data_IF_679297344992
#
_entry.id   IF_679297344992
#
_cell.length_a   1.000
_cell.length_b   1.000
_cell.length_c   1.000
_cell.angle_alpha   90.00
_cell.angle_beta   90.00
_cell.angle_gamma   90.00
#
_symmetry.space_group_name_H-M   'P 1'
#
loop_
_entity.id
_entity.type
_entity.pdbx_description
1 polymer ?
#
# COMPACT_ATOMS: atom_id res chain seq x y z
N UNK A 1 -19.64 -39.76 -17.28
CA UNK A 1 -19.47 -40.88 -18.07
C UNK A 1 -18.36 -40.70 -18.32
N UNK A 2 -17.46 -41.73 -19.01
CA UNK A 2 -15.98 -41.90 -19.55
C UNK A 2 -15.80 -43.23 -20.51
N UNK A 3 -15.49 -42.59 -22.55
CA UNK A 3 -15.23 -43.54 -22.35
C UNK A 3 -14.09 -44.21 -23.09
N UNK A 4 -13.36 -45.03 -23.45
CA UNK A 4 -12.11 -45.44 -23.46
C UNK A 4 -11.91 -46.08 -25.41
N UNK A 5 -11.10 -45.59 -25.88
CA UNK A 5 -11.36 -46.03 -27.73
C UNK A 5 -10.31 -46.96 -28.03
N UNK A 6 -9.93 -48.07 -28.25
CA UNK A 6 -8.72 -48.59 -28.62
C UNK A 6 -8.63 -48.65 -29.88
N UNK A 7 -7.19 -48.27 -30.60
CA UNK A 7 -6.40 -47.86 -31.47
C UNK A 7 -5.35 -48.38 -32.10
N UNK A 8 -5.57 -49.74 -32.48
CA UNK A 8 -4.93 -50.51 -32.74
C UNK A 8 -4.29 -51.21 -31.46
N UNK A 9 -3.14 -52.11 -31.43
CA UNK A 9 -2.62 -53.39 -30.49
C UNK A 9 -2.07 -51.99 -29.62
N UNK A 10 -2.72 -52.26 -28.44
CA UNK A 10 -2.08 -51.80 -27.04
C UNK A 10 -2.14 -50.35 -26.83
N UNK A 11 -2.94 -49.28 -27.61
CA UNK A 11 -2.77 -47.91 -27.80
C UNK A 11 -4.83 -47.61 -27.26
N UNK A 12 -4.96 -46.87 -26.41
CA UNK A 12 -6.37 -46.94 -25.83
C UNK A 12 -6.31 -45.11 -25.41
N UNK A 13 -7.23 -43.97 -25.57
CA UNK A 13 -7.45 -42.67 -26.06
C UNK A 13 -8.83 -42.86 -24.92
N UNK A 14 -8.67 -42.05 -24.13
CA UNK A 14 -9.59 -41.49 -22.97
C UNK A 14 -10.37 -40.31 -22.72
N UNK A 15 -11.90 -40.53 -23.21
CA UNK A 15 -12.34 -39.51 -23.35
C UNK A 15 -13.34 -39.45 -22.07
N UNK A 16 -13.78 -38.44 -21.14
CA UNK A 16 -14.49 -38.03 -20.25
C UNK A 16 -15.48 -36.68 -20.47
N UNK A 17 -16.84 -37.03 -19.73
CA UNK A 17 -18.25 -36.00 -20.29
C UNK A 17 -19.00 -35.77 -19.15
N UNK A 18 -19.95 -34.92 -19.21
CA UNK A 18 -21.12 -34.69 -18.11
C UNK A 18 -21.91 -34.12 -18.57
N UNK A 19 -23.39 -34.58 -19.15
CA UNK A 19 -24.35 -34.20 -19.15
C UNK A 19 -24.88 -33.66 -18.30
N UNK A 20 -25.90 -32.43 -18.29
CA UNK A 20 -26.72 -32.34 -17.38
C UNK A 20 -28.24 -32.94 -17.67
N UNK A 21 -28.67 -33.73 -16.79
CA UNK A 21 -29.73 -34.47 -17.03
C UNK A 21 -30.97 -33.65 -16.65
N UNK A 22 -31.05 -32.77 -15.47
CA UNK A 22 -32.01 -32.27 -14.87
C UNK A 22 -31.26 -30.65 -14.64
N UNK A 23 -31.19 -29.49 -15.50
CA UNK A 23 -30.63 -28.37 -15.01
C UNK A 23 -31.30 -27.20 -13.65
N UNK A 24 -32.74 -27.75 -13.21
CA UNK A 24 -33.05 -27.26 -12.01
C UNK A 24 -32.42 -25.66 -11.75
N UNK A 25 -31.61 -25.33 -10.76
CA UNK A 25 -31.11 -23.94 -10.48
C UNK A 25 -30.44 -23.30 -11.41
N UNK A 26 -29.77 -24.09 -12.31
CA UNK A 26 -29.22 -23.72 -13.49
C UNK A 26 -29.39 -23.21 -14.35
N UNK A 27 -30.67 -23.24 -14.51
CA UNK A 27 -32.19 -22.39 -15.57
C UNK A 27 -32.10 -20.60 -15.19
N UNK A 28 -32.13 -20.49 -13.58
CA UNK A 28 -31.76 -18.99 -12.94
C UNK A 28 -30.59 -18.72 -12.81
N UNK A 29 -29.26 -19.94 -12.43
CA UNK A 29 -28.41 -18.51 -12.16
C UNK A 29 -27.11 -19.80 -12.37
N UNK A 30 -25.91 -19.43 -13.07
CA UNK A 30 -24.84 -20.22 -13.30
C UNK A 30 -23.46 -19.08 -12.41
N UNK A 31 -22.76 -20.14 -11.58
CA UNK A 31 -21.75 -19.46 -11.21
C UNK A 31 -20.36 -19.22 -12.00
N UNK A 32 -19.83 -18.14 -11.96
CA UNK A 32 -18.90 -17.48 -13.12
C UNK A 32 -17.12 -17.95 -12.63
N UNK A 33 -17.26 -18.93 -13.19
CA UNK A 33 -15.23 -19.07 -13.16
C UNK A 33 -14.17 -17.99 -12.98
N UNK A 34 -13.84 -18.01 -12.48
CA UNK A 34 -13.29 -16.24 -12.54
C UNK A 34 -11.41 -16.77 -14.02
N UNK A 35 -11.28 -18.19 -13.77
CA UNK A 35 -10.41 -18.49 -14.86
C UNK A 35 -11.38 -19.08 -15.96
N UNK A 36 -12.32 -18.25 -16.64
CA UNK A 36 -13.07 -19.10 -17.99
C UNK A 36 -12.47 -19.84 -19.06
N UNK A 37 -11.91 -20.87 -18.78
CA UNK A 37 -11.61 -21.95 -19.83
C UNK A 37 -13.02 -21.90 -21.10
N UNK A 38 -12.89 -22.48 -22.31
CA UNK A 38 -14.17 -22.52 -22.68
C UNK A 38 -14.20 -24.05 -23.30
N UNK A 39 -14.11 -24.98 -22.29
CA UNK A 39 -14.05 -26.36 -21.79
C UNK A 39 -15.39 -26.76 -21.70
N UNK A 40 -16.52 -25.94 -20.89
CA UNK A 40 -17.70 -25.77 -20.77
C UNK A 40 -18.53 -26.85 -21.52
N UNK A 41 -18.64 -26.94 -22.97
CA UNK A 41 -19.30 -27.11 -24.04
C UNK A 41 -18.27 -28.36 -24.48
N UNK A 42 -17.13 -28.61 -24.50
CA UNK A 42 -16.40 -29.51 -24.76
C UNK A 42 -16.29 -30.72 -24.09
N UNK A 43 -17.13 -30.85 -23.06
CA UNK A 43 -16.77 -31.67 -22.12
C UNK A 43 -18.56 -32.83 -21.98
N UNK A 44 -19.28 -32.61 -23.37
CA UNK A 44 -20.15 -33.60 -23.50
C UNK A 44 -20.15 -34.55 -24.51
N UNK A 45 -20.27 -35.47 -24.06
CA UNK A 45 -20.23 -36.41 -24.73
C UNK A 45 -21.30 -36.92 -26.12
N UNK A 46 -21.22 -37.67 -27.07
CA UNK A 46 -22.39 -38.00 -27.80
C UNK A 46 -23.35 -39.90 -26.99
N UNK A 47 -24.16 -40.23 -27.51
CA UNK A 47 -24.54 -41.54 -27.23
C UNK A 47 -23.42 -42.01 -27.73
N UNK A 48 -23.01 -42.72 -27.06
CA UNK A 48 -21.92 -44.27 -28.02
C UNK A 48 -22.49 -45.80 -27.07
N UNK A 49 -22.34 -46.92 -28.28
CA UNK A 49 -22.19 -48.15 -27.99
C UNK A 49 -20.94 -49.26 -28.02
N UNK A 50 -20.69 -49.85 -26.97
CA UNK A 50 -20.34 -50.80 -26.46
C UNK A 50 -19.55 -51.13 -28.11
N UNK A 51 -18.46 -51.25 -28.72
CA UNK A 51 -18.28 -51.83 -30.01
C UNK A 51 -18.56 -51.12 -30.98
N UNK A 52 -18.63 -50.02 -31.02
CA UNK A 52 -19.22 -48.70 -32.09
C UNK A 52 -18.08 -48.35 -32.47
N UNK A 53 -17.62 -47.89 -34.19
CA UNK A 53 -16.44 -48.19 -34.60
C UNK A 53 -16.45 -46.63 -34.94
N UNK A 54 -16.04 -45.81 -34.49
CA UNK A 54 -15.70 -44.45 -34.83
C UNK A 54 -14.76 -44.18 -35.42
N UNK A 55 -15.06 -42.96 -36.39
CA UNK A 55 -13.92 -42.74 -37.14
C UNK A 55 -12.90 -41.93 -36.48
N UNK A 56 -11.86 -41.87 -36.71
CA UNK A 56 -10.83 -41.21 -36.36
C UNK A 56 -10.63 -40.31 -37.25
N UNK A 57 -10.80 -38.71 -36.90
CA UNK A 57 -10.38 -37.66 -38.06
C UNK A 57 -9.11 -36.80 -37.62
N UNK A 58 -8.45 -36.97 -36.39
CA UNK A 58 -7.06 -36.49 -36.91
C UNK A 58 -6.86 -36.53 -35.36
N UNK A 59 -5.25 -36.86 -35.73
CA UNK A 59 -4.62 -37.27 -34.41
C UNK A 59 -3.63 -35.83 -34.02
N UNK A 60 -4.02 -35.27 -32.94
CA UNK A 60 -3.00 -34.17 -32.42
C UNK A 60 -2.03 -33.86 -31.85
N UNK A 61 -0.75 -34.35 -31.47
CA UNK A 61 0.34 -34.17 -30.85
C UNK A 61 0.77 -33.02 -30.07
N UNK A 62 -0.40 -32.32 -29.07
CA UNK A 62 0.15 -31.31 -28.21
C UNK A 62 0.80 -31.24 -26.98
N UNK A 63 1.73 -30.29 -26.80
CA UNK A 63 2.56 -30.74 -25.87
C UNK A 63 2.27 -29.47 -24.79
N UNK A 64 2.10 -30.01 -23.44
CA UNK A 64 1.45 -29.01 -22.55
C UNK A 64 2.81 -28.89 -21.47
N UNK A 65 2.82 -27.71 -20.76
CA UNK A 65 3.07 -27.68 -19.65
C UNK A 65 2.69 -27.20 -18.43
N UNK A 66 3.36 -27.44 -17.18
CA UNK A 66 2.80 -27.06 -15.33
C UNK A 66 2.46 -25.94 -15.60
N UNK A 67 1.70 -25.33 -15.09
CA UNK A 67 1.29 -23.51 -15.19
C UNK A 67 1.22 -23.54 -13.83
N UNK A 68 2.10 -22.17 -13.02
CA UNK A 68 2.11 -22.48 -11.67
C UNK A 68 0.84 -21.81 -10.76
N UNK A 69 0.57 -21.68 -10.01
CA UNK A 69 -1.00 -21.54 -9.41
C UNK A 69 -1.09 -19.81 -9.77
N UNK A 70 -2.29 -19.73 -10.15
CA UNK A 70 -3.19 -18.46 -10.40
C UNK A 70 -2.66 -17.53 -9.32
N UNK A 71 -2.05 -16.27 -9.12
CA UNK A 71 -2.54 -15.15 -8.29
C UNK A 71 -4.25 -15.01 -7.94
N UNK A 72 -4.46 -14.53 -6.80
CA UNK A 72 -5.29 -14.18 -6.14
C UNK A 72 -6.01 -13.16 -7.00
N UNK A 73 -7.50 -13.51 -7.36
CA UNK A 73 -8.09 -12.10 -7.91
C UNK A 73 -9.03 -11.84 -6.33
N UNK A 74 -9.59 -10.81 -6.33
CA UNK A 74 -10.84 -9.86 -4.81
C UNK A 74 -11.46 -11.28 -4.50
N UNK A 75 -12.38 -12.15 -5.69
CA UNK A 75 -13.18 -13.19 -4.96
C UNK A 75 -12.26 -14.35 -4.59
N UNK A 76 -11.25 -14.72 -5.02
CA UNK A 76 -10.64 -16.26 -4.34
C UNK A 76 -9.86 -15.76 -3.07
N UNK A 77 -9.43 -13.94 -3.28
CA UNK A 77 -8.44 -13.94 -1.79
C UNK A 77 -10.38 -13.74 -1.06
N UNK A 78 -11.17 -13.33 -1.11
CA UNK A 78 -11.98 -13.43 -0.18
C UNK A 78 -12.44 -14.82 0.62
N UNK A 79 -13.00 -15.51 -0.63
CA UNK A 79 -12.71 -17.36 -0.28
C UNK A 79 -11.69 -17.45 0.69
N UNK A 80 -10.37 -17.10 0.19
CA UNK A 80 -9.27 -18.09 1.04
C UNK A 80 -9.63 -17.16 2.76
N UNK A 81 -9.78 -15.92 2.48
CA UNK A 81 -9.74 -15.51 3.85
C UNK A 81 -11.31 -16.06 5.23
N UNK A 82 -12.19 -16.31 4.36
CA UNK A 82 -13.31 -17.19 4.97
C UNK A 82 -12.69 -18.56 5.07
N UNK A 83 -11.99 -19.51 4.28
CA UNK A 83 -11.63 -20.82 4.43
C UNK A 83 -10.60 -20.70 6.09
N UNK A 84 -10.07 -19.66 5.73
CA UNK A 84 -9.22 -19.50 7.68
C UNK A 84 -9.87 -18.72 8.68
N UNK A 85 -11.01 -18.68 8.34
CA UNK A 85 -11.33 -17.64 8.88
C UNK A 85 -11.57 -16.29 9.56
N UNK A 86 -10.24 -15.74 8.35
CA UNK A 86 -9.36 -14.12 8.98
C UNK A 86 -10.38 -13.50 8.33
N UNK A 87 -11.08 -12.46 9.09
CA UNK A 87 -11.83 -11.21 8.89
C UNK A 87 -13.33 -12.04 8.90
N UNK A 88 -14.34 -11.13 8.19
CA UNK A 88 -15.40 -11.17 8.27
C UNK A 88 -16.23 -10.28 7.20
N UNK A 89 -17.90 -10.37 7.14
CA UNK A 89 -18.36 -9.94 5.93
C UNK A 89 -18.24 -8.23 6.06
N UNK A 90 -18.12 -7.71 7.06
CA UNK A 90 -18.08 -6.21 7.32
C UNK A 90 -16.45 -6.06 7.10
N UNK A 91 -15.50 -6.76 7.20
CA UNK A 91 -14.08 -6.15 6.81
C UNK A 91 -13.33 -6.70 5.51
N UNK A 92 -13.60 -7.74 4.74
CA UNK A 92 -13.14 -8.67 3.48
C UNK A 92 -12.61 -7.34 2.77
N UNK A 93 -13.94 -6.60 2.52
CA UNK A 93 -14.01 -4.91 1.45
C UNK A 93 -12.57 -4.30 1.92
N UNK A 94 -12.68 -3.97 3.25
CA UNK A 94 -11.79 -2.91 4.05
C UNK A 94 -10.28 -3.46 3.94
N UNK A 95 -10.18 -5.05 4.61
CA UNK A 95 -8.75 -5.14 4.15
C UNK A 95 -8.53 -5.12 2.99
N UNK A 96 -9.11 -5.38 2.17
CA UNK A 96 -8.20 -5.54 0.15
C UNK A 96 -8.01 -3.95 0.05
N UNK A 97 -9.31 -3.23 0.46
CA UNK A 97 -8.90 -1.69 0.26
C UNK A 97 -7.72 -0.88 1.18
N UNK A 98 -7.20 -1.71 2.04
CA UNK A 98 -6.32 -0.96 2.87
C UNK A 98 -5.41 -1.74 2.53
N UNK A 99 -5.28 -3.14 1.66
CA UNK A 99 -3.86 -3.34 1.07
C UNK A 99 -3.30 -2.41 -0.11
N UNK A 100 -4.18 -2.07 -0.81
CA UNK A 100 -4.63 -1.45 -2.36
C UNK A 100 -3.59 0.13 -1.43
N UNK A 101 -4.37 0.61 -0.53
CA UNK A 101 -4.35 1.82 -0.50
C UNK A 101 -2.73 2.10 0.30
N UNK A 102 -2.44 1.34 0.89
CA UNK A 102 -0.97 1.32 1.48
C UNK A 102 0.20 0.65 0.69
N UNK A 103 -0.40 0.72 -0.65
CA UNK A 103 0.90 -0.01 -1.67
C UNK A 103 1.82 -1.26 -1.20
N UNK A 104 0.48 -2.11 -0.27
CA UNK A 104 1.10 -3.24 -0.04
C UNK A 104 1.44 -4.41 -1.56
N UNK A 105 -0.11 -4.43 -1.70
CA UNK A 105 -0.46 -5.37 -3.47
C UNK A 105 -0.84 -4.57 -4.11
N UNK A 106 -0.61 -4.59 -5.84
CA UNK A 106 -1.23 -4.17 -6.73
C UNK A 106 -2.25 -5.06 -7.16
N UNK A 107 -3.21 -4.46 -8.26
CA UNK A 107 -4.21 -5.68 -9.11
C UNK A 107 -3.41 -4.96 -10.33
N UNK A 108 -2.77 -6.19 -11.10
CA UNK A 108 -2.38 -6.28 -12.59
C UNK A 108 -3.55 -7.73 -12.94
N UNK A 109 -4.38 -7.16 -14.18
CA UNK A 109 -5.16 -7.94 -14.60
C UNK A 109 -5.93 -8.23 -13.96
N UNK A 110 -6.64 -7.83 -13.05
CA UNK A 110 -7.32 -8.45 -11.83
C UNK A 110 -7.20 -9.08 -10.62
N UNK A 111 -5.90 -9.49 -10.62
CA UNK A 111 -4.74 -10.15 -10.21
C UNK A 111 -3.81 -9.53 -8.76
N UNK A 112 -4.05 -9.97 -7.88
CA UNK A 112 -2.97 -9.09 -7.02
C UNK A 112 -1.62 -9.84 -6.74
N UNK A 113 -0.56 -8.71 -7.13
CA UNK A 113 0.69 -8.71 -7.01
C UNK A 113 1.27 -8.12 -5.81
N UNK A 114 2.11 -8.63 -4.77
CA UNK A 114 2.88 -7.64 -3.84
C UNK A 114 3.45 -7.34 -4.25
N UNK A 115 3.63 -6.05 -3.77
CA UNK A 115 4.59 -5.27 -4.20
C UNK A 115 5.87 -5.27 -3.11
N UNK A 116 7.42 -4.54 -3.40
CA UNK A 116 8.51 -4.60 -2.78
C UNK A 116 8.15 -4.38 -1.14
N UNK A 117 7.28 -3.04 -1.20
CA UNK A 117 6.80 -2.58 0.44
C UNK A 117 6.10 -3.57 0.96
N UNK A 118 5.17 -4.55 0.41
CA UNK A 118 4.28 -5.39 0.88
C UNK A 118 4.89 -6.67 1.33
N UNK A 119 6.21 -7.21 0.50
CA UNK A 119 7.38 -7.83 0.29
C UNK A 119 8.05 -7.75 1.61
N UNK A 120 8.45 -6.63 1.88
CA UNK A 120 9.69 -6.16 3.47
C UNK A 120 8.95 -6.14 4.39
N UNK A 121 7.55 -5.68 4.22
CA UNK A 121 6.47 -5.39 5.46
C UNK A 121 6.03 -7.10 6.43
N UNK A 122 5.93 -7.93 5.15
CA UNK A 122 5.40 -9.58 5.08
C UNK A 122 6.85 -10.05 5.94
N UNK A 123 7.75 -9.92 5.13
CA UNK A 123 9.13 -10.83 5.66
C UNK A 123 9.43 -10.52 7.06
N UNK A 124 9.04 -8.68 7.38
CA UNK A 124 9.88 -8.50 8.76
C UNK A 124 8.84 -9.02 9.68
N UNK A 125 7.44 -8.78 9.63
CA UNK A 125 6.51 -9.31 10.66
C UNK A 125 6.56 -11.09 10.85
N UNK A 126 7.16 -11.65 9.78
CA UNK A 126 7.10 -13.14 9.44
C UNK A 126 8.59 -13.82 10.23
N UNK A 127 9.16 -12.73 10.33
CA UNK A 127 10.58 -13.56 11.05
C UNK A 127 10.63 -13.07 12.34
N UNK A 128 10.30 -12.07 13.27
CA UNK A 128 9.93 -10.87 14.23
C UNK A 128 8.82 -10.92 14.87
N UNK A 129 7.88 -11.50 14.14
CA UNK A 129 6.20 -10.96 15.17
C UNK A 129 5.60 -12.31 14.61
N UNK A 130 6.24 -13.29 13.96
CA UNK A 130 5.45 -14.86 13.35
C UNK A 130 4.27 -14.95 14.00
N UNK A 131 4.24 -15.05 15.47
CA UNK A 131 2.54 -15.55 16.10
C UNK A 131 1.45 -14.05 15.85
N UNK A 132 1.59 -13.55 15.44
CA UNK A 132 0.53 -12.37 14.89
C UNK A 132 0.39 -12.10 13.52
N UNK A 133 1.24 -13.09 12.77
CA UNK A 133 0.46 -13.18 11.25
C UNK A 133 0.11 -14.34 11.31
N UNK A 134 0.72 -15.29 11.98
CA UNK A 134 -0.21 -16.41 11.58
C UNK A 134 -1.28 -16.73 11.59
N UNK A 135 -1.88 -17.63 10.78
CA UNK A 135 -3.59 -17.95 9.98
C UNK A 135 -4.01 -18.34 11.76
N UNK A 136 -4.03 -18.96 11.98
CA UNK A 136 -4.82 -19.98 13.19
C UNK A 136 -5.00 -18.35 15.01
N UNK A 137 -3.69 -17.84 14.58
CA UNK A 137 -3.68 -16.82 15.68
C UNK A 137 -4.87 -15.55 15.02
N UNK A 138 -5.06 -15.09 14.16
CA UNK A 138 -5.89 -14.13 13.48
C UNK A 138 -7.39 -14.89 13.37
N UNK A 139 -7.53 -16.05 13.37
CA UNK A 139 -8.74 -16.75 13.19
C UNK A 139 -9.57 -16.62 14.43
N UNK A 140 -8.43 -17.20 15.77
CA UNK A 140 -8.98 -17.54 17.32
C UNK A 140 -9.11 -16.17 17.52
N UNK A 141 -8.66 -15.17 16.70
CA UNK A 141 -8.85 -13.79 17.38
C UNK A 141 -9.62 -13.01 17.21
N UNK A 142 -10.56 -13.41 15.69
CA UNK A 142 -11.90 -12.58 15.31
C UNK A 142 -13.19 -13.90 15.84
N UNK A 143 -12.52 -15.22 16.16
CA UNK A 143 -13.61 -15.74 17.16
C UNK A 143 -13.81 -15.91 18.39
N UNK A 144 -12.90 -15.10 19.15
CA UNK A 144 -12.24 -14.45 20.90
C UNK A 144 -13.66 -13.29 20.49
N UNK A 145 -13.42 -12.31 19.64
CA UNK A 145 -14.33 -11.53 19.38
C UNK A 145 -15.58 -11.09 19.08
N UNK A 146 -15.65 -11.99 18.34
CA UNK A 146 -17.42 -12.82 18.27
C UNK A 146 -18.05 -13.31 19.52
N UNK A 147 -17.20 -14.14 19.93
CA UNK A 147 -17.66 -14.51 21.56
C UNK A 147 -17.78 -13.64 22.43
N UNK A 148 -16.89 -12.55 22.40
CA UNK A 148 -17.50 -11.40 23.33
C UNK A 148 -18.72 -10.35 23.12
N UNK A 149 -19.01 -9.96 21.61
CA UNK A 149 -19.72 -9.44 20.52
C UNK A 149 -21.57 -10.54 21.77
N UNK A 150 -20.73 -11.66 21.37
CA UNK A 150 -22.55 -13.11 21.87
C UNK A 150 -22.61 -12.32 23.41
N UNK A 151 -21.58 -11.79 23.92
CA UNK A 151 -21.79 -11.88 25.73
C UNK A 151 -20.89 -13.49 26.44
N UNK A 152 -20.83 -13.91 25.66
CA UNK A 152 -19.85 -15.29 26.26
C UNK A 152 -18.39 -15.45 26.51
N UNK A 153 -17.78 -14.27 26.57
CA UNK A 153 -16.49 -14.02 27.04
C UNK A 153 -16.35 -12.66 27.41
N UNK A 154 -15.15 -12.24 28.99
CA UNK A 154 -15.08 -11.40 28.78
C UNK A 154 -14.04 -10.74 27.89
N UNK A 155 -13.99 -9.34 27.42
CA UNK A 155 -12.86 -8.18 26.87
C UNK A 155 -11.65 -8.08 27.40
N UNK A 156 -11.68 -8.12 28.82
CA UNK A 156 -10.41 -7.45 29.63
C UNK A 156 -9.24 -8.85 29.61
N UNK A 157 -9.85 -10.03 29.71
CA UNK A 157 -9.25 -11.32 29.71
C UNK A 157 -8.19 -11.67 28.15
N UNK A 158 -9.32 -10.96 27.15
CA UNK A 158 -8.57 -11.55 25.85
C UNK A 158 -7.42 -10.20 25.21
N UNK A 159 -7.61 -8.99 26.22
CA UNK A 159 -6.55 -7.98 25.81
C UNK A 159 -5.60 -8.09 26.38
N UNK A 160 -5.56 -8.75 27.46
CA UNK A 160 -4.60 -8.56 28.70
C UNK A 160 -3.94 -9.97 28.28
N UNK A 161 -4.28 -11.16 27.57
CA UNK A 161 -4.01 -12.11 26.64
C UNK A 161 -3.24 -11.98 25.86
N UNK A 162 -3.85 -11.18 24.70
CA UNK A 162 -3.08 -10.27 23.61
C UNK A 162 -2.08 -9.36 24.01
N UNK A 163 -2.29 -8.10 24.69
CA UNK A 163 -1.75 -6.95 24.95
C UNK A 163 0.09 -7.51 25.71
N UNK A 164 0.02 -8.38 26.80
CA UNK A 164 1.25 -8.06 27.21
C UNK A 164 2.60 -8.71 26.37
N UNK A 165 2.28 -10.36 26.06
CA UNK A 165 3.20 -10.83 25.17
C UNK A 165 3.33 -10.02 23.62
N UNK A 166 2.47 -9.18 23.49
CA UNK A 166 2.62 -8.32 22.13
C UNK A 166 3.88 -6.93 22.00
N UNK A 167 3.29 -6.54 23.60
CA UNK A 167 3.93 -5.09 24.22
C UNK A 167 5.52 -5.77 24.78
N UNK A 168 5.74 -6.91 25.43
CA UNK A 168 6.52 -7.25 25.19
C UNK A 168 7.86 -7.59 24.48
N UNK A 169 6.97 -7.85 23.01
CA UNK A 169 7.91 -8.67 22.04
C UNK A 169 8.49 -7.33 21.26
N UNK A 170 7.27 -6.20 21.12
CA UNK A 170 7.83 -4.62 20.39
C UNK A 170 9.01 -4.60 21.22
N UNK A 171 8.92 -3.91 22.47
CA UNK A 171 9.94 -3.41 22.98
C UNK A 171 11.05 -4.27 22.71
N UNK A 172 11.37 -5.30 22.84
CA UNK A 172 12.57 -6.60 22.61
C UNK A 172 13.05 -6.33 21.23
N UNK A 173 11.96 -6.01 19.87
CA UNK A 173 12.11 -5.74 18.77
C UNK A 173 12.73 -4.46 18.69
N UNK A 174 12.01 -3.05 18.99
CA UNK A 174 12.77 -1.64 19.26
C UNK A 174 14.07 -1.71 19.54
N UNK A 175 14.22 -2.76 20.83
CA UNK A 175 15.86 -2.61 21.11
C UNK A 175 16.79 -3.74 20.16
N UNK A 176 16.42 -4.83 19.74
CA UNK A 176 17.08 -5.97 19.15
C UNK A 176 17.19 -5.78 18.02
N UNK A 177 16.50 -5.30 17.26
CA UNK A 177 16.30 -5.06 15.67
C UNK A 177 17.09 -3.29 14.67
N UNK A 178 17.94 -3.69 14.14
CA UNK A 178 18.55 -2.37 13.50
C UNK A 178 17.61 -1.87 12.32
N UNK A 179 17.43 -0.57 12.23
CA UNK A 179 16.60 0.04 11.16
C UNK A 179 16.84 -0.95 9.75
N UNK A 180 18.78 -1.17 9.42
CA UNK A 180 19.10 -1.76 8.26
C UNK A 180 17.88 -3.01 7.88
N UNK A 181 18.42 -3.92 9.18
CA UNK A 181 17.68 -5.15 9.03
C UNK A 181 15.87 -5.12 8.59
N UNK A 182 15.38 -4.37 9.87
CA UNK A 182 14.11 -3.97 9.27
C UNK A 182 13.79 -3.47 7.76
N UNK A 183 14.21 -2.82 7.36
CA UNK A 183 14.43 -2.50 5.41
C UNK A 183 14.38 -3.23 4.45
N UNK A 184 15.46 -4.77 4.86
CA UNK A 184 15.83 -5.45 4.53
C UNK A 184 17.03 -5.18 3.02
N UNK A 185 17.93 -4.38 3.83
CA UNK A 185 19.20 -3.69 2.93
C UNK A 185 19.97 -4.94 2.50
N UNK A 186 19.73 -5.21 0.87
CA UNK A 186 20.73 -6.58 0.51
C UNK A 186 21.84 -5.36 -0.27
N UNK A 187 23.12 -6.08 0.65
CA UNK A 187 24.16 -5.66 -0.40
C UNK A 187 24.53 -6.68 -1.37
N UNK A 188 24.81 -5.55 -2.86
CA UNK A 188 25.16 -5.98 -4.20
C UNK A 188 26.72 -6.31 -5.04
N UNK A 189 27.64 -5.72 -3.89
CA UNK A 189 28.99 -5.91 -4.03
C UNK A 189 29.24 -4.88 -3.33
N UNK A 190 30.84 -4.13 -3.89
CA UNK A 190 31.45 -2.83 -3.63
C UNK A 190 32.22 -2.14 -4.67
N UNK A 191 31.75 -0.82 -4.81
CA UNK A 191 32.16 0.09 -5.52
C UNK A 191 33.63 0.40 -6.14
N UNK A 192 34.69 -0.22 -7.35
CA UNK A 192 35.75 -0.23 -7.11
C UNK A 192 36.65 1.38 -7.22
N UNK A 193 35.68 2.25 -7.58
CA UNK A 193 36.31 3.77 -7.47
C UNK A 193 36.12 4.62 -5.83
N UNK A 194 35.33 3.81 -5.18
CA UNK A 194 35.04 4.26 -3.62
C UNK A 194 36.00 3.12 -2.45
N UNK A 195 35.55 2.15 -3.09
CA UNK A 195 36.14 0.76 -2.08
C UNK A 195 34.66 0.49 -0.93
N UNK A 196 34.01 1.40 -1.25
CA UNK A 196 32.63 1.82 -0.24
C UNK A 196 31.51 -0.26 -0.70
N UNK A 197 30.71 -0.43 -0.08
CA UNK A 197 29.74 -1.04 0.24
C UNK A 197 28.25 -0.58 -1.27
N UNK A 198 27.68 -1.29 -2.06
CA UNK A 198 26.47 -0.77 -2.80
C UNK A 198 25.56 -1.52 -2.30
N UNK A 199 24.77 -0.72 -1.60
CA UNK A 199 23.40 -1.65 -1.44
C UNK A 199 21.83 -1.18 -1.68
N UNK A 200 21.15 -1.89 -2.42
CA UNK A 200 19.78 -1.52 -2.26
C UNK A 200 18.83 -1.61 -0.93
N UNK A 201 17.97 -0.90 -1.14
CA UNK A 201 17.33 -0.28 0.31
C UNK A 201 15.99 0.44 -0.11
N UNK A 202 15.23 0.02 0.76
CA UNK A 202 13.38 1.01 0.70
C UNK A 202 13.72 1.95 1.25
N UNK A 203 13.40 2.89 0.78
CA UNK A 203 13.47 4.64 1.09
C UNK A 203 12.05 4.95 1.35
N UNK A 204 11.65 6.37 1.91
CA UNK A 204 10.40 7.57 1.83
C UNK A 204 10.05 7.93 0.29
N UNK A 205 10.80 7.51 -0.37
CA UNK A 205 10.30 7.25 -1.89
C UNK A 205 10.50 6.58 -2.85
N UNK A 206 10.33 5.20 -2.41
CA UNK A 206 10.73 3.93 -3.11
C UNK A 206 11.92 3.57 -2.58
N UNK A 207 11.68 2.39 -3.91
CA UNK A 207 13.33 1.70 -3.57
C UNK A 207 14.60 2.73 -4.18
N UNK A 208 15.95 2.32 -3.53
CA UNK A 208 16.73 3.03 -4.10
C UNK A 208 18.20 2.40 -4.00
N UNK A 209 19.05 2.87 -4.47
CA UNK A 209 20.71 2.19 -4.23
C UNK A 209 21.09 3.07 -3.66
N UNK A 210 22.56 2.62 -2.54
CA UNK A 210 23.16 3.29 -2.07
C UNK A 210 24.77 3.10 -2.31
N UNK A 211 26.01 4.01 -2.29
CA UNK A 211 26.99 3.38 -2.18
C UNK A 211 27.63 4.64 -0.96
N UNK A 212 27.98 3.87 0.14
CA UNK A 212 28.45 4.00 1.49
C UNK A 212 27.61 4.02 2.24
N UNK A 213 28.38 4.19 3.91
CA UNK A 213 27.17 3.58 4.45
C UNK A 213 26.92 5.52 5.04
N UNK A 214 26.12 5.39 6.39
CA UNK A 214 25.66 6.51 6.81
C UNK A 214 27.08 7.13 7.71
N UNK A 215 28.30 6.50 7.88
CA UNK A 215 28.98 6.68 9.37
C UNK A 215 30.64 6.87 8.41
N UNK A 216 30.60 6.74 7.31
CA UNK A 216 31.41 7.27 6.23
C UNK A 216 31.79 8.77 6.51
N UNK A 217 32.55 9.64 5.87
CA UNK A 217 33.12 11.06 6.24
C UNK A 217 32.52 11.24 4.82
N UNK A 218 32.43 10.62 3.81
CA UNK A 218 32.08 11.65 2.51
C UNK A 218 30.18 10.76 2.99
N UNK A 219 29.56 12.03 2.20
CA UNK A 219 28.42 12.09 2.18
C UNK A 219 27.69 10.66 1.08
N UNK A 220 27.21 9.52 1.27
CA UNK A 220 26.82 8.60 0.62
C UNK A 220 26.16 9.16 -0.83
N UNK A 221 26.10 8.42 -1.72
CA UNK A 221 25.54 8.11 -3.16
C UNK A 221 24.38 7.78 -3.32
N UNK A 222 23.01 8.49 -3.47
CA UNK A 222 21.76 7.76 -4.11
C UNK A 222 21.27 7.74 -5.27
N UNK A 223 20.89 6.54 -5.72
CA UNK A 223 20.07 6.55 -7.10
C UNK A 223 18.86 5.65 -7.01
N UNK A 224 17.74 6.19 -7.15
CA UNK A 224 16.12 5.67 -7.30
C UNK A 224 16.35 4.70 -8.10
N UNK A 225 15.73 3.34 -8.16
CA UNK A 225 15.24 2.36 -8.79
C UNK A 225 14.48 2.75 -9.88
N UNK A 226 14.30 2.47 -11.39
CA UNK A 226 13.62 2.42 -12.56
C UNK A 226 12.28 2.05 -12.51
N UNK A 227 11.08 2.54 -13.04
CA UNK A 227 9.70 1.54 -12.64
C UNK A 227 10.31 0.39 -13.41
N UNK A 228 9.65 -0.69 -12.79
CA UNK A 228 9.64 -2.05 -13.00
C UNK A 228 10.74 -2.82 -12.68
N UNK A 229 12.01 -1.85 -12.15
CA UNK A 229 13.32 -2.90 -11.27
C UNK A 229 12.51 -3.16 -10.04
N UNK A 230 13.00 -4.12 -9.44
CA UNK A 230 12.45 -5.25 -8.09
C UNK A 230 14.06 -4.48 -7.31
N UNK A 231 13.97 -4.68 -6.02
CA UNK A 231 15.31 -4.75 -5.10
C UNK A 231 15.25 -6.18 -5.10
N UNK A 232 14.84 -7.07 -5.26
CA UNK A 232 14.63 -8.84 -5.12
C UNK A 232 15.59 -9.34 -6.55
N UNK A 233 15.71 -8.08 -7.83
CA UNK A 233 16.27 -8.57 -9.33
C UNK A 233 17.52 -8.06 -9.52
N UNK A 234 17.43 -7.01 -9.02
CA UNK A 234 18.50 -6.03 -9.65
C UNK A 234 19.81 -6.62 -9.42
N UNK A 235 21.00 -6.49 -10.16
CA UNK A 235 22.21 -6.81 -10.44
C UNK A 235 23.03 -5.57 -10.05
N UNK A 236 24.22 -5.94 -9.44
CA UNK A 236 25.30 -5.02 -9.54
C UNK A 236 25.42 -4.08 -10.70
N UNK A 237 25.61 -4.64 -11.40
CA UNK A 237 25.78 -3.72 -13.08
C UNK A 237 24.79 -2.84 -12.93
N UNK A 238 23.16 -3.68 -13.17
CA UNK A 238 22.13 -2.63 -12.70
C UNK A 238 22.19 -1.57 -12.22
N UNK A 239 22.53 -2.14 -11.02
CA UNK A 239 22.47 -0.73 -9.78
C UNK A 239 23.76 0.46 -10.03
N UNK A 240 24.79 -0.30 -10.82
CA UNK A 240 25.98 0.75 -11.13
C UNK A 240 25.59 1.73 -12.16
N UNK A 241 24.55 1.05 -13.41
CA UNK A 241 24.17 2.01 -14.40
C UNK A 241 23.42 3.31 -13.67
N UNK A 242 22.16 3.35 -12.59
CA UNK A 242 21.66 4.17 -12.10
C UNK A 242 22.54 5.50 -11.24
N UNK A 243 24.00 5.41 -11.21
CA UNK A 243 25.06 6.09 -10.75
C UNK A 243 25.58 6.72 -12.57
N UNK A 244 25.21 6.33 -13.21
CA UNK A 244 25.40 7.63 -14.46
C UNK A 244 25.07 8.52 -14.21
N UNK A 245 24.01 9.23 -13.74
CA UNK A 245 22.91 9.85 -13.65
C UNK A 245 23.85 11.01 -12.36
N UNK A 246 23.66 12.20 -12.21
CA UNK A 246 23.42 13.17 -13.15
C UNK A 246 24.19 13.61 -14.79
N UNK A 247 23.88 13.49 -15.90
CA UNK A 247 24.36 13.30 -17.27
C UNK A 247 24.38 14.73 -17.64
N UNK A 248 26.44 14.73 -18.15
CA UNK A 248 26.30 16.59 -17.95
C UNK A 248 25.81 16.65 -19.96
N UNK A 249 24.99 17.24 -20.21
CA UNK A 249 24.77 17.40 -21.75
C UNK A 249 25.53 18.34 -23.10
N UNK A 250 25.99 19.51 -21.96
CA UNK A 250 26.29 20.50 -23.07
C UNK A 250 25.70 22.14 -22.30
N UNK A 251 25.92 22.65 -22.84
CA UNK A 251 25.31 24.63 -22.08
C UNK A 251 24.30 24.76 -23.41
N UNK A 252 23.60 25.48 -22.65
CA UNK A 252 22.92 26.63 -23.26
C UNK A 252 23.23 27.33 -24.36
N UNK A 253 22.46 28.25 -25.45
CA UNK A 253 22.94 29.50 -25.34
C UNK A 253 23.64 30.74 -25.08
N UNK A 254 22.78 30.67 -23.89
CA UNK A 254 22.89 31.31 -22.97
C UNK A 254 24.01 31.28 -21.68
N UNK A 255 24.65 30.20 -22.06
CA UNK A 255 26.24 29.59 -21.20
C UNK A 255 25.18 28.75 -19.67
N UNK A 256 24.33 28.59 -19.78
CA UNK A 256 23.73 28.00 -18.59
C UNK A 256 24.02 26.43 -19.04
N UNK A 257 24.65 25.76 -18.04
CA UNK A 257 25.18 24.53 -18.35
C UNK A 257 24.11 23.47 -17.87
N UNK A 258 23.77 22.42 -18.93
CA UNK A 258 23.15 21.21 -19.09
C UNK A 258 23.09 20.04 -18.31
N UNK A 259 21.93 19.30 -18.01
CA UNK A 259 22.13 18.41 -17.19
C UNK A 259 21.06 16.71 -16.87
N UNK A 260 20.62 15.93 -17.42
CA UNK A 260 19.83 14.87 -17.59
C UNK A 260 20.13 14.24 -15.89
N UNK A 261 19.13 14.14 -15.13
CA UNK A 261 19.17 13.22 -13.84
C UNK A 261 17.44 12.94 -13.77
N UNK A 262 17.95 11.89 -12.26
CA UNK A 262 16.14 11.52 -12.01
C UNK A 262 16.45 12.10 -10.46
N UNK A 263 15.08 12.66 -10.14
CA UNK A 263 14.89 13.28 -8.48
C UNK A 263 13.30 12.33 -8.06
N UNK A 264 13.36 13.03 -6.88
CA UNK A 264 11.90 13.04 -6.10
C UNK A 264 10.71 13.08 -6.91
N UNK A 265 10.65 13.70 -8.18
CA UNK A 265 9.44 13.93 -8.73
C UNK A 265 9.85 13.69 -10.12
N UNK A 266 10.53 12.47 -10.39
CA UNK A 266 10.60 11.94 -11.77
C UNK A 266 11.82 12.48 -12.17
N UNK A 267 12.41 11.99 -13.78
CA UNK A 267 13.36 12.36 -14.56
C UNK A 267 13.37 14.11 -14.62
N UNK A 268 14.32 14.42 -15.24
CA UNK A 268 14.17 15.94 -15.18
C UNK A 268 15.42 16.45 -16.19
N UNK A 269 15.90 17.73 -16.77
CA UNK A 269 16.91 18.30 -17.53
C UNK A 269 17.15 19.54 -16.78
N UNK A 270 17.68 19.69 -15.54
CA UNK A 270 18.66 21.11 -15.28
C UNK A 270 19.34 21.79 -16.14
N UNK A 271 18.87 23.21 -15.88
CA UNK A 271 19.97 24.16 -16.80
C UNK A 271 19.99 25.17 -15.47
N UNK A 272 21.00 25.15 -15.56
CA UNK A 272 21.94 26.52 -14.58
C UNK A 272 21.54 25.89 -12.68
N UNK A 273 20.21 26.82 -12.79
CA UNK A 273 19.52 26.30 -11.57
C UNK A 273 18.27 25.79 -11.59
N UNK A 274 17.74 26.03 -12.65
CA UNK A 274 15.94 25.34 -13.09
C UNK A 274 16.22 24.27 -13.38
N UNK A 275 14.40 23.62 -13.83
CA UNK A 275 14.32 22.21 -14.03
C UNK A 275 13.34 22.01 -14.95
N UNK A 276 13.41 21.09 -15.81
CA UNK A 276 12.08 20.49 -16.65
C UNK A 276 12.33 19.21 -16.42
N UNK A 277 11.05 18.92 -15.88
CA UNK A 277 10.85 17.59 -15.86
C UNK A 277 10.50 16.81 -17.42
N UNK A 278 11.08 15.93 -17.71
CA UNK A 278 10.66 15.13 -18.68
C UNK A 278 9.08 14.74 -18.71
N UNK A 279 8.50 14.24 -19.64
CA UNK A 279 6.94 13.60 -19.26
C UNK A 279 7.29 12.31 -19.85
N UNK A 280 7.06 11.30 -18.44
CA UNK A 280 6.66 9.80 -19.30
C UNK A 280 5.95 9.49 -20.68
N UNK A 281 4.82 10.56 -20.81
CA UNK A 281 4.67 10.85 -22.49
C UNK A 281 5.62 10.79 -23.88
N UNK A 282 6.28 11.51 -23.38
CA UNK A 282 7.40 12.43 -24.56
C UNK A 282 8.02 10.89 -24.79
N UNK A 283 8.23 9.75 -24.17
CA UNK A 283 8.97 8.79 -24.73
C UNK A 283 10.73 9.27 -24.42
N UNK A 284 11.11 10.10 -24.16
CA UNK A 284 12.50 10.51 -23.60
C UNK A 284 12.79 9.77 -22.71
N UNK A 285 14.22 9.49 -22.76
CA UNK A 285 15.30 8.80 -21.49
C UNK A 285 15.90 9.79 -20.65
N UNK A 286 16.53 9.81 -19.89
CA UNK A 286 17.24 10.95 -19.16
C UNK A 286 18.25 10.49 -19.38
N UNK A 287 18.65 9.02 -19.42
CA UNK A 287 20.12 8.05 -19.73
C UNK A 287 20.65 8.20 -20.83
N UNK A 288 19.50 8.35 -22.17
CA UNK A 288 19.88 8.59 -23.53
C UNK A 288 19.12 9.37 -24.32
N UNK A 289 18.85 11.10 -23.72
CA UNK A 289 18.67 11.73 -24.30
C UNK A 289 19.82 12.66 -24.58
N UNK A 290 19.49 14.07 -25.35
CA UNK A 290 20.38 14.47 -26.33
C UNK A 290 20.71 15.93 -26.21
N UNK A 291 21.37 16.66 -26.66
CA UNK A 291 21.69 17.62 -25.77
C UNK A 291 20.48 18.91 -26.47
N UNK A 292 20.23 18.73 -27.98
CA UNK A 292 19.34 19.30 -28.72
C UNK A 292 17.79 19.21 -28.12
N UNK A 293 17.31 17.69 -27.84
CA UNK A 293 16.07 17.49 -27.23
C UNK A 293 15.96 18.15 -25.96
N UNK A 294 17.26 18.23 -25.02
CA UNK A 294 16.70 19.05 -23.85
C UNK A 294 16.49 20.19 -23.86
N UNK A 295 17.45 21.22 -25.00
CA UNK A 295 17.10 22.21 -25.29
C UNK A 295 15.51 22.97 -25.90
N UNK A 296 15.23 22.23 -26.57
CA UNK A 296 13.41 22.19 -26.89
C UNK A 296 12.87 22.12 -25.80
N UNK A 297 13.26 21.00 -24.67
CA UNK A 297 12.11 20.85 -23.37
C UNK A 297 12.45 22.05 -22.69
N UNK A 298 13.62 22.72 -22.74
CA UNK A 298 13.43 23.79 -21.78
C UNK A 298 13.38 25.00 -22.78
N UNK A 299 13.25 25.09 -24.07
CA UNK A 299 12.74 26.26 -24.66
C UNK A 299 11.09 26.13 -24.94
N UNK A 300 10.61 25.32 -24.75
CA UNK A 300 8.95 24.62 -24.41
C UNK A 300 8.81 25.26 -22.84
N UNK A 301 9.72 24.70 -21.79
CA UNK A 301 9.72 25.50 -20.57
C UNK A 301 9.83 26.91 -20.27
N UNK A 302 10.74 27.23 -20.86
CA UNK A 302 10.67 29.03 -21.00
C UNK A 302 9.32 29.62 -21.58
N UNK A 303 9.35 29.18 -22.93
CA UNK A 303 7.65 29.90 -23.39
C UNK A 303 6.37 29.80 -22.70
N UNK A 304 6.10 28.12 -22.26
CA UNK A 304 5.08 27.69 -21.16
C UNK A 304 5.29 28.59 -20.01
N UNK A 305 6.56 29.53 -19.20
CA UNK A 305 6.34 29.79 -18.48
C UNK A 305 6.24 31.38 -17.99
N UNK A 306 6.81 31.89 -19.74
CA UNK A 306 6.51 33.43 -20.23
C UNK A 306 5.02 33.42 -20.15
N UNK A 307 4.10 32.59 -21.15
CA UNK A 307 2.70 32.46 -21.51
C UNK A 307 1.86 32.47 -19.71
N UNK A 308 2.41 31.99 -18.58
CA UNK A 308 2.01 32.49 -17.25
C UNK A 308 1.95 33.78 -17.03
N UNK A 309 3.00 34.87 -16.98
CA UNK A 309 3.37 35.95 -17.91
C UNK A 309 2.16 36.78 -18.05
N UNK A 310 1.50 37.89 -16.92
CA UNK A 310 0.49 38.64 -17.84
C UNK A 310 1.30 39.91 -17.65
N UNK A 311 1.99 40.44 -16.79
CA UNK A 311 2.16 41.73 -16.58
C UNK A 311 3.15 41.56 -15.15
N UNK A 312 4.70 41.94 -15.12
CA UNK A 312 5.52 42.28 -14.21
C UNK A 312 5.98 43.78 -13.85
N UNK A 313 6.00 44.37 -12.43
CA UNK A 313 6.37 45.24 -12.31
C UNK A 313 7.79 44.95 -11.46
N UNK A 314 9.13 45.48 -11.92
CA UNK A 314 10.32 44.61 -11.40
C UNK A 314 10.99 45.62 -10.57
N UNK A 315 10.57 46.65 -9.95
CA UNK A 315 11.18 47.55 -9.19
C UNK A 315 10.20 46.94 -7.81
N UNK A 316 8.82 46.62 -7.99
CA UNK A 316 8.07 46.61 -6.64
C UNK A 316 7.84 45.24 -6.60
N UNK A 317 8.29 44.28 -7.31
CA UNK A 317 8.21 42.57 -6.81
C UNK A 317 6.92 42.20 -7.16
N UNK A 318 5.88 43.14 -7.92
CA UNK A 318 4.75 42.75 -8.22
C UNK A 318 4.54 42.17 -9.70
N UNK A 319 3.96 40.84 -9.54
CA UNK A 319 3.29 40.01 -10.41
C UNK A 319 2.11 39.88 -10.77
N UNK A 320 0.87 40.18 -12.48
CA UNK A 320 -0.17 39.10 -12.25
C UNK A 320 0.78 37.41 -13.36
N UNK A 321 -0.20 36.56 -12.72
CA UNK A 321 0.43 35.74 -12.99
C UNK A 321 -1.33 34.61 -13.54
N UNK A 322 -0.90 33.62 -14.65
CA UNK A 322 -2.16 32.82 -15.11
C UNK A 322 -1.84 31.92 -14.47
N UNK A 323 -2.71 31.50 -13.28
CA UNK A 323 -2.52 30.38 -12.64
C UNK A 323 -3.51 29.00 -13.06
N UNK A 324 -3.39 27.80 -12.51
CA UNK A 324 -4.62 26.60 -12.52
C UNK A 324 -5.88 27.03 -12.52
N UNK A 325 -6.26 28.18 -11.42
CA UNK A 325 -7.29 28.46 -11.14
C UNK A 325 -7.74 29.88 -12.05
N UNK A 326 -7.28 30.10 -12.93
CA UNK A 326 -7.10 31.36 -13.24
C UNK A 326 -6.40 32.35 -12.74
N UNK A 327 -6.16 33.71 -13.46
CA UNK A 327 -5.52 34.80 -13.09
C UNK A 327 -5.47 35.37 -11.50
N UNK A 328 -4.05 35.43 -11.03
CA UNK A 328 -3.75 36.24 -9.78
C UNK A 328 -2.62 37.13 -9.74
N UNK A 329 -2.53 38.07 -8.53
CA UNK A 329 -1.69 39.42 -8.76
C UNK A 329 -0.75 38.51 -7.37
N UNK A 330 0.72 38.58 -7.46
CA UNK A 330 1.45 38.05 -6.06
C UNK A 330 2.24 39.16 -6.18
N UNK A 331 3.21 39.51 -4.74
CA UNK A 331 4.53 39.93 -4.42
C UNK A 331 5.23 38.99 -4.22
N UNK A 332 5.20 37.58 -4.52
CA UNK A 332 6.05 36.52 -4.25
C UNK A 332 5.18 35.77 -2.82
N UNK A 333 4.80 36.69 -1.88
CA UNK A 333 4.51 36.22 -0.63
C UNK A 333 2.99 35.96 -0.38
N UNK A 334 2.16 36.70 -0.83
CA UNK A 334 0.60 36.82 -1.05
C UNK A 334 0.22 36.41 -2.33
N UNK A 335 -1.07 36.01 -2.59
CA UNK A 335 -1.52 35.62 -4.14
C UNK A 335 -2.87 35.95 -3.85
N UNK A 336 -3.32 36.60 -4.91
CA UNK A 336 -4.78 37.36 -4.97
C UNK A 336 -5.26 36.94 -6.20
N UNK A 337 -6.34 36.24 -6.02
CA UNK A 337 -7.06 35.98 -7.46
C UNK A 337 -7.83 37.21 -7.93
N UNK A 338 -7.58 37.68 -9.72
CA UNK A 338 -8.15 38.72 -10.23
C UNK A 338 -9.63 38.57 -10.34
N UNK A 339 -10.53 39.23 -10.19
CA UNK A 339 -12.22 38.99 -10.23
C UNK A 339 -12.13 38.10 -11.78
N UNK A 340 -13.38 37.41 -11.88
CA UNK A 340 -13.87 36.62 -13.15
C UNK A 340 -14.01 37.84 -14.42
N UNK A 341 -14.52 39.28 -13.98
CA UNK A 341 -15.35 40.57 -14.71
C UNK A 341 -14.27 41.20 -15.03
N UNK A 342 -13.10 41.01 -14.63
CA UNK A 342 -11.93 42.27 -15.04
C UNK A 342 -10.74 41.07 -15.56
N UNK A 343 -10.23 41.84 -16.62
CA UNK A 343 -9.33 41.80 -17.66
C UNK A 343 -7.70 41.90 -16.53
N UNK A 344 -7.45 40.86 -16.64
CA UNK A 344 -5.95 40.80 -15.92
C UNK A 344 -4.59 42.09 -16.82
N UNK A 345 -4.87 42.27 -17.71
CA UNK A 345 -4.27 43.19 -18.37
C UNK A 345 -4.58 44.83 -18.60
N UNK A 346 -5.42 44.59 -17.88
CA UNK A 346 -5.86 46.68 -17.39
C UNK A 346 -5.51 46.84 -16.63
N UNK A 347 -5.34 46.12 -15.52
CA UNK A 347 -4.89 46.40 -13.91
C UNK A 347 -3.52 47.06 -13.62
N UNK A 348 -3.53 48.47 -13.05
CA UNK A 348 -2.49 49.03 -12.85
C UNK A 348 -1.84 48.74 -11.56
N UNK A 349 -0.70 49.19 -11.55
CA UNK A 349 -0.08 48.62 -9.85
C UNK A 349 -0.59 49.36 -8.68
N UNK A 350 -1.62 50.45 -9.00
CA UNK A 350 -1.82 50.95 -7.42
C UNK A 350 -3.21 50.29 -6.91
N UNK A 351 -3.68 49.48 -8.31
CA UNK A 351 -4.91 48.61 -7.95
C UNK A 351 -4.30 47.14 -7.72
N UNK A 352 -2.93 46.52 -7.99
CA UNK A 352 -2.59 45.39 -7.74
C UNK A 352 -1.53 45.28 -6.26
N UNK A 353 -1.19 46.37 -5.39
CA UNK A 353 -1.05 46.96 -4.48
C UNK A 353 -1.99 46.33 -3.68
N UNK A 354 -3.04 47.67 -3.72
CA UNK A 354 -4.63 47.57 -2.97
C UNK A 354 -5.09 45.87 -2.74
N UNK A 355 -5.54 45.34 -3.53
CA UNK A 355 -5.37 44.17 -4.01
C UNK A 355 -4.62 43.32 -3.18
N UNK A 356 -3.34 43.57 -2.98
CA UNK A 356 -2.48 42.80 -2.15
C UNK A 356 -2.96 43.44 -0.94
N UNK A 357 -2.95 44.51 -0.20
CA UNK A 357 -3.45 44.82 1.15
C UNK A 357 -4.52 44.84 1.68
N UNK A 358 -5.12 44.56 1.06
CA UNK A 358 -6.68 44.07 1.43
C UNK A 358 -7.08 42.27 1.47
N UNK A 359 -5.59 41.80 1.15
CA UNK A 359 -5.97 40.35 1.24
C UNK A 359 -5.40 39.54 2.31
N UNK A 360 -6.42 38.77 2.60
CA UNK A 360 -6.16 38.24 4.07
C UNK A 360 -5.22 37.61 4.45
N UNK A 361 -4.13 37.68 5.66
CA UNK A 361 -3.23 36.67 5.63
C UNK A 361 -3.34 34.97 5.55
N UNK A 362 -2.51 34.75 4.62
CA UNK A 362 -2.38 33.44 4.97
C UNK A 362 -2.47 32.60 6.19
N UNK A 363 -3.68 32.39 6.47
CA UNK A 363 -4.13 31.18 7.83
C UNK A 363 -3.50 29.56 7.82
N UNK A 364 -1.92 29.81 7.21
CA UNK A 364 -1.11 28.42 7.73
C UNK A 364 -1.51 27.51 8.94
N UNK A 365 -2.17 26.32 8.47
CA UNK A 365 -2.35 25.59 9.42
C UNK A 365 -3.90 24.90 8.91
N UNK A 366 -3.88 23.57 8.85
CA UNK A 366 -5.40 22.47 8.42
C UNK A 366 -5.45 22.17 9.35
N UNK A 367 -6.64 23.02 9.78
CA UNK A 367 -7.62 22.96 11.40
C UNK A 367 -8.12 21.21 11.05
N UNK A 368 -7.55 20.22 12.04
CA UNK A 368 -8.11 19.49 12.48
C UNK A 368 -9.46 19.88 12.12
N UNK A 369 -10.71 18.91 11.12
CA UNK A 369 -11.86 19.03 11.63
C UNK A 369 -12.84 17.80 13.38
N UNK A 370 -12.49 19.02 13.96
CA UNK A 370 -12.98 18.83 15.29
C UNK A 370 -13.82 17.62 15.25
N UNK A 371 -14.23 16.57 15.53
CA UNK A 371 -15.16 15.46 15.73
C UNK A 371 -16.82 16.09 16.13
N UNK A 372 -17.79 16.11 15.36
CA UNK A 372 -18.73 16.93 15.91
C UNK A 372 -19.97 16.70 17.01
N UNK A 373 -19.62 17.51 17.98
CA UNK A 373 -20.00 17.56 19.06
C UNK A 373 -21.54 17.18 18.91
N UNK A 374 -22.37 15.79 19.40
CA UNK A 374 -23.74 15.60 19.60
C UNK A 374 -24.15 16.77 20.13
N UNK A 375 -24.72 17.75 19.06
CA UNK A 375 -26.10 17.77 20.23
C UNK A 375 -27.02 17.28 20.82
N UNK A 376 -27.04 17.45 22.61
CA UNK A 376 -28.29 17.19 22.71
C UNK A 376 -29.50 17.06 22.36
N UNK A 377 -30.42 16.09 21.66
CA UNK A 377 -31.70 15.96 21.40
C UNK A 377 -33.11 16.66 22.37
N UNK A 378 -33.42 17.62 22.04
CA UNK A 378 -33.96 18.46 23.19
C UNK A 378 -35.58 18.08 23.14
N UNK A 379 -35.55 17.39 23.92
CA UNK A 379 -37.16 16.61 24.45
C UNK A 379 -38.29 17.64 24.15
N UNK A 380 -39.19 17.54 23.51
CA UNK A 380 -40.71 18.19 23.03
C UNK A 380 -41.36 17.84 24.96
N UNK A 381 -42.07 18.57 25.12
CA UNK A 381 -43.35 18.29 26.00
C UNK A 381 -44.41 18.39 25.17
N UNK A 382 -45.56 18.02 25.12
CA UNK A 382 -46.44 17.57 26.50
C UNK A 382 -47.50 16.62 25.90
N UNK A 383 -48.62 15.78 26.58
CA UNK A 383 -49.00 16.13 28.44
C UNK A 383 -48.81 15.22 28.84
N UNK A 384 -49.44 13.87 29.84
CA UNK A 384 -50.46 14.83 31.21
C UNK A 384 -50.61 14.29 32.49
N UNK A 385 -51.14 13.60 32.61
CA UNK A 385 -51.88 13.53 34.21
C UNK A 385 -51.89 12.35 34.44
N UNK A 386 -51.55 11.53 35.71
CA UNK A 386 -52.11 11.21 36.27
C UNK A 386 -51.58 10.97 38.20
N UNK A 387 -51.97 10.28 39.08
CA UNK A 387 -51.52 10.88 40.63
C UNK A 387 -51.43 9.33 41.65
N UNK A 388 -50.73 8.78 41.94
CA UNK A 388 -49.82 8.30 43.06
C UNK A 388 -48.43 8.27 43.23
N UNK A 389 -48.61 8.50 44.56
CA UNK A 389 -48.87 8.40 45.90
C UNK A 389 -47.49 6.88 45.98
N UNK A 390 -46.42 6.47 47.18
CA UNK A 390 -46.40 7.65 48.61
C UNK A 390 -45.09 6.92 48.93
N UNK A 391 -44.86 7.90 50.22
CA UNK A 391 -44.31 7.65 51.10
C UNK A 391 -42.44 7.82 50.97
N UNK A 392 -41.67 8.91 51.72
CA UNK A 392 -40.19 8.75 51.77
C UNK A 392 -39.79 7.35 53.22
N UNK A 393 -39.00 7.37 53.54
CA UNK A 393 -38.08 7.56 54.60
C UNK A 393 -36.46 7.54 54.55
N UNK A 394 -36.14 7.92 55.53
CA UNK A 394 -34.85 9.30 55.98
C UNK A 394 -33.91 8.35 56.52
N UNK A 395 -32.48 8.59 56.95
CA UNK A 395 -31.59 8.21 57.72
C UNK A 395 -31.17 6.78 57.90
N UNK A 396 -29.61 6.42 58.59
CA UNK A 396 -29.14 7.88 58.74
C UNK A 396 -27.43 6.89 58.81
N UNK A 397 -26.05 7.82 59.20
CA UNK A 397 -24.87 7.48 58.90
C UNK A 397 -24.42 6.52 60.39
N UNK A 398 -23.61 5.17 60.40
CA UNK A 398 -22.14 5.57 61.65
C UNK A 398 -21.03 4.90 60.96
N UNK A 399 -20.16 5.45 61.33
CA UNK A 399 -18.80 4.30 61.29
C UNK A 399 -18.74 3.87 62.24
N UNK A 400 -17.48 2.83 62.28
CA UNK A 400 -16.63 2.24 63.27
C UNK A 400 -15.94 1.23 62.39
N UNK A 401 -14.48 1.31 63.19
CA UNK A 401 -13.38 0.20 63.08
C UNK A 401 -13.27 -0.73 63.99
N UNK A 402 -12.80 -1.98 63.44
CA UNK A 402 -11.99 -2.75 64.36
C UNK A 402 -11.78 -4.18 63.56
N UNK A 403 -10.95 -5.51 63.41
CA UNK A 403 -9.49 -5.20 63.91
C UNK A 403 -8.84 -6.65 63.36
N UNK A 404 -7.72 -6.86 63.94
CA UNK A 404 -6.57 -7.47 63.69
C UNK A 404 -7.14 -8.86 64.09
N UNK A 405 -6.74 -10.43 63.43
CA UNK A 405 -6.18 -11.28 64.18
C UNK A 405 -5.46 -11.76 63.23
N UNK A 406 -4.78 -12.76 64.57
CA UNK A 406 -3.15 -14.07 64.05
C UNK A 406 -3.58 -15.72 64.00
N UNK A 407 -2.96 -15.77 63.52
CA UNK A 407 -2.50 -17.66 63.73
C UNK A 407 -1.89 -17.57 62.48
N UNK A 408 -0.65 -18.51 62.51
CA UNK A 408 0.01 -19.65 62.93
C UNK A 408 -0.84 -20.51 62.88
N UNK A 409 0.21 -22.02 62.63
CA UNK A 409 1.76 -22.81 62.37
C UNK A 409 1.99 -22.57 61.06
N UNK A 410 2.78 -23.82 60.43
CA UNK A 410 3.77 -24.59 60.90
C UNK A 410 5.28 -24.96 60.23
N UNK A 411 5.59 -25.96 59.73
CA UNK A 411 6.99 -25.84 59.07
C UNK A 411 6.40 -27.62 58.15
N UNK A 412 7.00 -28.10 57.16
CA UNK A 412 7.77 -29.35 56.49
C UNK A 412 9.14 -28.93 56.09
N UNK A 413 9.52 -30.11 55.76
CA UNK A 413 10.57 -29.98 54.70
C UNK A 413 10.47 -31.59 53.88
N UNK A 414 11.26 -31.51 52.92
CA UNK A 414 11.74 -33.01 51.55
C UNK A 414 12.49 -31.61 50.75
N UNK A 415 13.64 -31.87 50.16
CA UNK A 415 14.26 -33.10 49.90
C UNK A 415 13.80 -33.96 48.70
N UNK A 416 14.60 -35.12 47.82
CA UNK A 416 16.05 -34.42 47.71
C UNK A 416 16.31 -34.14 46.20
N UNK A 417 17.72 -34.06 45.87
CA UNK A 417 18.05 -34.10 44.68
C UNK A 417 18.67 -35.34 44.42
N UNK A 418 18.60 -36.06 43.11
CA UNK A 418 19.50 -37.49 43.01
C UNK A 418 19.68 -37.34 41.30
N UNK A 419 20.60 -37.96 41.06
CA UNK A 419 21.15 -38.03 39.49
C UNK A 419 21.38 -39.44 39.09
N UNK A 420 21.32 -40.27 38.30
CA UNK A 420 22.29 -41.50 37.21
C UNK A 420 21.62 -41.86 35.87
N UNK A 421 22.32 -41.69 34.79
CA UNK A 421 22.58 -43.12 33.88
C UNK A 421 21.32 -43.89 33.52
N UNK A 422 21.89 -43.90 31.95
CA UNK A 422 21.35 -45.50 31.05
C UNK A 422 19.67 -45.70 31.06
N UNK A 423 19.30 -46.14 29.86
CA UNK A 423 20.12 -46.48 28.65
C UNK A 423 19.29 -45.81 27.37
#
# INVERSE_FOLDING_TARGET
VAVEFECGEGNIFRATGSSIKTPGFMQLYLEGSDDKKEEADERMLPALEVGESVKLNKIRAEQHFTEPPPRFTEASLVKTLEEYGIGRPSTYASIISTLQYREYAEVESRRFTPTEMGRIVNDFLTKHFTQYVDYDFTARLEDDLDEISRGEKDWVPVLHKFWKPFNTLVIDKEESVTREEAVQARELGIDPKSGKPVSVRMGRYGPFVQIGTREDEDKPKFAGLLPGQKMADITYEQAMELFKLPRVLGETEEGEAVSASIGRFGPYVKYGSKYVSIKKDSGDDPYTIKLNRALELVAEKKKADAEKVIQVWEEEGIQILNGRYGPYVTDGNKNVKVPKETDPKSLDLEECQKMIAEAPEKKWGRKKKAAPKKKAAAKKKAPAKNKTATKKKKAASKKKKSTKKKAATKKSKKAGDDSSSSE
#
